data_IF_456789703339
#
_entry.id   IF_456789703339
#
_cell.length_a   1.000
_cell.length_b   1.000
_cell.length_c   1.000
_cell.angle_alpha   90.00
_cell.angle_beta   90.00
_cell.angle_gamma   90.00
#
_symmetry.space_group_name_H-M   'P 1'
#
loop_
_entity.id
_entity.type
_entity.pdbx_description
1 polymer ?
#
# COMPACT_ATOMS: atom_id res chain seq x y z
N UNK A 1 -66.85 36.05 -35.55
CA UNK A 1 -65.77 36.35 -36.28
C UNK A 1 -64.80 36.46 -34.85
N UNK A 2 -65.13 36.48 -33.31
CA UNK A 2 -64.55 36.39 -32.40
C UNK A 2 -63.66 34.97 -32.18
N UNK A 3 -64.36 33.51 -32.81
CA UNK A 3 -63.69 32.28 -32.36
C UNK A 3 -61.93 31.94 -33.19
N UNK A 4 -62.12 32.76 -34.00
CA UNK A 4 -60.65 32.54 -34.40
C UNK A 4 -59.39 32.57 -33.85
N UNK A 5 -59.66 33.92 -33.41
CA UNK A 5 -58.56 34.58 -33.02
C UNK A 5 -58.15 34.01 -31.41
N UNK A 6 -58.91 33.08 -30.78
CA UNK A 6 -58.27 32.53 -29.17
C UNK A 6 -57.29 31.25 -29.78
N UNK A 7 -57.74 31.06 -30.99
CA UNK A 7 -56.84 29.80 -31.30
C UNK A 7 -55.19 30.02 -31.72
N UNK A 8 -55.51 31.30 -32.79
CA UNK A 8 -54.28 32.09 -32.53
C UNK A 8 -52.91 32.62 -31.92
N UNK A 9 -53.65 32.84 -30.52
CA UNK A 9 -53.07 33.29 -29.27
C UNK A 9 -52.17 31.89 -28.32
N UNK A 10 -53.49 30.81 -28.42
CA UNK A 10 -53.17 30.14 -27.89
C UNK A 10 -51.30 29.13 -28.62
N UNK A 11 -51.45 29.14 -30.40
CA UNK A 11 -51.17 28.16 -30.93
C UNK A 11 -49.58 29.10 -30.75
N UNK A 12 -49.19 30.36 -30.82
CA UNK A 12 -48.28 30.73 -30.40
C UNK A 12 -47.31 31.07 -28.89
N UNK A 13 -48.12 30.82 -27.84
CA UNK A 13 -47.74 30.14 -26.52
C UNK A 13 -47.35 29.27 -26.63
N UNK A 14 -47.53 28.24 -27.47
CA UNK A 14 -46.74 26.65 -27.59
C UNK A 14 -45.52 27.07 -28.31
N UNK A 15 -45.06 27.67 -28.99
CA UNK A 15 -44.36 27.80 -30.01
C UNK A 15 -42.65 28.61 -29.18
N UNK A 16 -43.09 28.70 -27.95
CA UNK A 16 -42.05 29.39 -27.00
C UNK A 16 -41.51 28.85 -25.76
N UNK A 17 -41.57 27.74 -25.68
CA UNK A 17 -40.94 26.49 -25.22
C UNK A 17 -39.41 26.48 -26.03
N UNK A 18 -39.11 27.30 -26.47
CA UNK A 18 -37.21 27.41 -26.87
C UNK A 18 -36.14 26.55 -25.59
N UNK A 19 -36.50 24.91 -25.69
CA UNK A 19 -35.44 24.36 -25.09
C UNK A 19 -34.18 25.28 -24.30
N UNK A 20 -34.18 26.19 -23.25
CA UNK A 20 -33.49 26.89 -22.51
C UNK A 20 -32.43 25.63 -21.91
N UNK A 21 -31.44 25.51 -23.12
CA UNK A 21 -30.16 24.81 -22.66
C UNK A 21 -29.47 25.39 -21.69
N UNK A 22 -29.39 25.37 -20.22
CA UNK A 22 -28.68 25.70 -19.28
C UNK A 22 -27.11 25.46 -19.60
N UNK A 23 -26.71 26.17 -20.46
CA UNK A 23 -25.23 26.57 -20.67
C UNK A 23 -24.74 27.11 -19.65
N UNK A 24 -23.59 26.53 -18.57
CA UNK A 24 -23.32 27.70 -18.00
C UNK A 24 -22.69 28.55 -18.99
N UNK A 25 -22.83 29.76 -19.14
CA UNK A 25 -22.40 30.95 -19.47
C UNK A 25 -20.68 31.12 -19.79
N UNK A 26 -19.90 30.76 -20.75
CA UNK A 26 -18.54 30.59 -20.81
C UNK A 26 -18.28 31.99 -20.25
N UNK A 27 -18.33 32.97 -20.16
CA UNK A 27 -17.75 34.24 -19.06
C UNK A 27 -19.23 35.06 -18.26
N UNK A 28 -18.43 35.17 -16.82
CA UNK A 28 -19.29 35.74 -15.65
C UNK A 28 -18.58 37.12 -15.61
N UNK A 29 -19.29 38.56 -16.12
CA UNK A 29 -18.57 39.49 -15.44
C UNK A 29 -17.73 40.05 -16.32
N UNK A 30 -17.25 39.57 -17.66
CA UNK A 30 -16.06 39.56 -18.57
C UNK A 30 -15.05 38.73 -18.30
N UNK A 31 -14.91 37.41 -17.17
CA UNK A 31 -14.29 36.90 -17.17
C UNK A 31 -14.27 35.61 -17.86
N UNK A 32 -13.13 34.64 -17.88
CA UNK A 32 -13.37 33.38 -18.50
C UNK A 32 -13.88 32.82 -16.87
N UNK A 33 -15.09 31.97 -17.19
CA UNK A 33 -14.89 31.16 -15.95
C UNK A 33 -13.59 30.03 -15.81
N UNK A 34 -13.44 29.55 -14.37
CA UNK A 34 -12.11 29.11 -13.98
C UNK A 34 -12.39 27.63 -14.53
N UNK A 35 -11.78 26.87 -15.41
CA UNK A 35 -11.34 25.42 -16.07
C UNK A 35 -10.48 24.91 -15.31
N UNK A 36 -10.60 23.42 -15.00
CA UNK A 36 -9.61 22.73 -14.79
C UNK A 36 -8.66 21.69 -15.84
N UNK A 37 -9.60 21.67 -17.34
CA UNK A 37 -9.77 21.19 -18.48
C UNK A 37 -7.94 21.50 -18.98
N UNK A 38 -7.35 22.68 -19.12
CA UNK A 38 -6.13 22.85 -19.64
C UNK A 38 -4.65 22.35 -18.36
N UNK A 39 -5.42 22.12 -17.62
CA UNK A 39 -4.26 21.53 -16.66
C UNK A 39 -4.61 19.55 -16.62
N UNK A 40 -5.78 18.99 -16.75
CA UNK A 40 -6.02 17.68 -17.25
C UNK A 40 -5.53 17.36 -18.84
N UNK A 41 -5.66 17.70 -19.60
CA UNK A 41 -5.13 17.73 -20.83
C UNK A 41 -3.46 17.56 -21.19
N UNK A 42 -2.72 18.64 -19.73
CA UNK A 42 -1.64 18.45 -19.91
C UNK A 42 -0.79 17.09 -19.08
N UNK A 43 -1.70 16.97 -17.97
CA UNK A 43 -1.40 15.65 -17.47
C UNK A 43 -1.78 14.34 -18.04
N UNK A 44 -2.96 14.40 -18.06
CA UNK A 44 -3.29 12.84 -18.31
C UNK A 44 -2.78 12.22 -19.15
N UNK A 45 -1.78 12.96 -20.36
CA UNK A 45 -0.82 12.01 -21.18
C UNK A 45 0.50 11.15 -20.14
N UNK A 46 0.66 11.30 -18.82
CA UNK A 46 1.23 10.64 -18.11
C UNK A 46 0.50 9.64 -17.24
N UNK A 47 -0.66 9.40 -17.31
CA UNK A 47 -1.73 8.36 -16.47
C UNK A 47 -2.20 7.23 -17.83
N UNK A 48 -1.74 6.09 -17.77
CA UNK A 48 -1.77 4.88 -18.39
C UNK A 48 -2.57 3.77 -18.14
N UNK A 49 -3.51 3.11 -18.27
CA UNK A 49 -4.30 1.89 -18.01
C UNK A 49 -3.58 1.05 -17.84
N UNK A 50 -3.54 -0.08 -17.17
CA UNK A 50 -2.90 -1.18 -16.78
C UNK A 50 -3.92 -2.60 -16.69
N UNK A 51 -3.55 -3.39 -17.52
CA UNK A 51 -3.96 -4.79 -17.88
C UNK A 51 -3.61 -5.47 -17.32
N UNK A 52 -4.13 -6.61 -16.36
CA UNK A 52 -3.21 -7.48 -16.02
C UNK A 52 -4.19 -8.75 -16.56
N UNK A 53 -3.51 -9.95 -16.64
CA UNK A 53 -3.81 -11.27 -17.24
C UNK A 53 -3.54 -11.93 -16.12
N UNK A 54 -4.72 -12.95 -14.93
CA UNK A 54 -4.12 -14.02 -14.35
C UNK A 54 -4.76 -15.03 -14.49
N UNK A 55 -4.17 -16.35 -14.87
CA UNK A 55 -4.30 -17.84 -15.00
C UNK A 55 -5.06 -18.56 -13.23
N UNK A 56 -6.23 -18.31 -13.33
CA UNK A 56 -6.68 -19.19 -12.05
C UNK A 56 -6.80 -20.51 -11.82
N UNK A 57 -6.15 -21.55 -11.71
CA UNK A 57 -6.19 -22.56 -11.17
C UNK A 57 -7.24 -22.94 -10.21
N UNK A 58 -8.12 -23.84 -10.27
CA UNK A 58 -9.07 -24.21 -9.60
C UNK A 58 -8.62 -24.78 -7.95
N UNK A 59 -8.14 -23.91 -7.45
CA UNK A 59 -7.41 -24.30 -6.35
C UNK A 59 -7.01 -23.50 -4.61
N UNK A 60 -7.25 -22.15 -5.60
CA UNK A 60 -6.49 -20.98 -4.53
C UNK A 60 -7.52 -20.23 -4.25
N UNK A 61 -7.76 -20.03 -3.17
CA UNK A 61 -9.39 -19.20 -2.85
C UNK A 61 -8.74 -17.55 -1.92
N UNK A 62 -7.44 -17.19 -2.17
CA UNK A 62 -6.81 -15.91 -1.05
C UNK A 62 -6.59 -14.85 -2.17
N UNK A 63 -6.48 -14.79 -3.15
CA UNK A 63 -6.18 -13.27 -4.10
C UNK A 63 -7.15 -12.49 -4.52
N UNK A 64 -8.04 -13.40 -5.67
CA UNK A 64 -9.22 -13.06 -6.07
C UNK A 64 -10.29 -12.53 -4.75
N UNK A 65 -10.33 -13.54 -3.65
CA UNK A 65 -11.64 -13.34 -3.05
C UNK A 65 -11.29 -11.45 -2.00
N UNK A 66 -10.25 -11.10 -1.69
CA UNK A 66 -9.79 -9.75 -1.50
C UNK A 66 -9.90 -8.55 -2.44
N UNK A 67 -10.04 -8.84 -4.03
CA UNK A 67 -9.77 -8.03 -4.96
C UNK A 67 -11.15 -7.92 -5.09
N UNK A 68 -12.05 -9.07 -5.05
CA UNK A 68 -13.65 -9.58 -5.55
C UNK A 68 -14.39 -8.50 -4.36
N UNK A 69 -14.09 -8.76 -3.19
CA UNK A 69 -14.64 -8.02 -2.36
C UNK A 69 -14.27 -6.29 -2.33
N UNK A 70 -12.86 -6.06 -2.58
CA UNK A 70 -12.18 -4.58 -2.94
C UNK A 70 -13.23 -3.79 -3.07
N UNK A 71 -13.55 -3.99 -4.41
CA UNK A 71 -14.28 -3.82 -6.02
C UNK A 71 -15.55 -4.60 -6.16
N UNK A 72 -16.71 -4.81 -4.92
CA UNK A 72 -17.76 -5.62 -5.35
C UNK A 72 -18.31 -6.74 -6.11
N UNK A 73 -17.19 -6.61 -6.39
CA UNK A 73 -17.11 -7.91 -7.75
C UNK A 73 -18.65 -9.13 -7.50
N UNK A 74 -19.42 -9.74 -8.19
CA UNK A 74 -20.40 -10.88 -7.19
C UNK A 74 -19.49 -12.51 -7.75
N UNK A 75 -19.51 -13.24 -6.25
CA UNK A 75 -19.04 -14.32 -6.33
C UNK A 75 -19.25 -15.05 -7.81
N UNK A 76 -18.48 -15.79 -8.56
CA UNK A 76 -18.70 -16.68 -9.81
C UNK A 76 -18.60 -17.95 -9.35
N UNK A 77 -19.42 -19.23 -9.31
CA UNK A 77 -19.03 -20.75 -9.01
C UNK A 77 -18.54 -21.06 -10.09
N UNK A 78 -17.35 -22.18 -9.24
CA UNK A 78 -16.14 -22.76 -10.21
C UNK A 78 -16.50 -23.44 -10.95
N UNK A 79 -15.30 -24.18 -12.20
CA UNK A 79 -15.42 -24.68 -13.57
C UNK A 79 -14.05 -23.92 -14.10
N UNK A 80 -13.45 -24.84 -14.32
CA UNK A 80 -12.21 -25.03 -15.43
C UNK A 80 -11.25 -23.59 -15.40
N UNK A 81 -10.08 -24.29 -15.63
CA UNK A 81 -9.08 -22.60 -15.82
C UNK A 81 -9.79 -21.07 -16.37
N UNK A 82 -9.40 -20.15 -15.96
CA UNK A 82 -10.43 -19.38 -16.29
C UNK A 82 -9.07 -17.89 -16.34
N UNK A 83 -8.98 -17.24 -17.93
CA UNK A 83 -7.89 -16.57 -17.50
C UNK A 83 -8.66 -14.89 -16.95
N UNK A 84 -8.61 -14.62 -15.93
CA UNK A 84 -8.84 -13.24 -15.28
C UNK A 84 -8.51 -12.23 -15.61
N UNK A 85 -9.32 -11.76 -16.32
CA UNK A 85 -8.51 -9.56 -16.17
C UNK A 85 -8.80 -8.79 -15.37
N UNK A 86 -8.22 -8.11 -14.51
CA UNK A 86 -8.02 -6.95 -13.75
C UNK A 86 -7.70 -5.80 -14.40
N UNK A 87 -7.51 -4.57 -14.10
CA UNK A 87 -7.66 -3.10 -14.70
C UNK A 87 -7.52 -2.26 -13.58
N UNK A 88 -6.25 -1.31 -13.75
CA UNK A 88 -6.04 -0.59 -12.89
C UNK A 88 -5.45 0.57 -13.70
N UNK A 89 -4.78 1.52 -12.81
CA UNK A 89 -3.67 2.88 -14.04
C UNK A 89 -2.21 2.95 -13.17
N UNK A 90 -1.54 3.33 -14.06
CA UNK A 90 -0.26 3.89 -13.58
C UNK A 90 -0.07 5.17 -14.07
N UNK A 91 1.27 5.83 -13.79
CA UNK A 91 1.47 7.05 -13.80
C UNK A 91 2.82 6.81 -14.11
N UNK A 92 3.28 7.38 -15.65
CA UNK A 92 4.64 7.38 -16.01
C UNK A 92 5.39 8.50 -14.70
N UNK A 93 6.39 8.03 -14.58
CA UNK A 93 7.56 8.95 -14.04
C UNK A 93 8.76 9.00 -14.34
N UNK A 94 9.10 8.37 -15.10
CA UNK A 94 10.46 8.41 -15.94
C UNK A 94 9.77 7.99 -17.32
N UNK A 95 9.82 8.94 -18.00
CA UNK A 95 9.98 8.75 -19.69
C UNK A 95 10.36 7.92 -20.43
N UNK A 96 11.87 8.34 -19.96
CA UNK A 96 13.39 7.70 -20.50
C UNK A 96 14.01 6.32 -20.44
N UNK A 97 13.19 5.90 -19.05
CA UNK A 97 13.80 4.71 -19.02
C UNK A 97 12.29 3.91 -19.01
N UNK A 98 11.05 4.34 -19.24
CA UNK A 98 10.23 3.88 -19.07
C UNK A 98 9.21 3.27 -17.85
N UNK A 99 9.83 3.72 -16.92
CA UNK A 99 9.07 3.76 -15.94
C UNK A 99 7.92 3.90 -15.19
N UNK A 100 7.09 3.69 -14.43
CA UNK A 100 5.60 3.24 -14.05
C UNK A 100 5.45 3.27 -12.76
N UNK A 101 4.94 3.86 -12.02
CA UNK A 101 4.75 3.63 -11.01
C UNK A 101 2.79 3.14 -11.04
N UNK A 102 2.73 2.14 -10.19
CA UNK A 102 1.33 1.93 -9.90
C UNK A 102 1.22 1.40 -8.53
N UNK A 103 -0.44 0.70 -8.12
CA UNK A 103 0.06 -0.24 -6.99
C UNK A 103 0.40 -1.24 -6.67
N UNK A 104 0.74 -2.09 -5.75
CA UNK A 104 0.73 -3.65 -5.65
C UNK A 104 -0.17 -4.54 -5.91
N UNK A 105 -1.56 -3.81 -5.84
CA UNK A 105 -2.60 -5.04 -5.71
C UNK A 105 -2.97 -4.98 -6.86
N UNK A 106 -2.76 -4.00 -7.88
CA UNK A 106 -3.05 -4.35 -8.86
C UNK A 106 -1.73 -5.06 -9.75
N UNK A 107 -1.00 -4.97 -9.74
CA UNK A 107 0.65 -6.22 -10.54
C UNK A 107 0.10 -7.41 -9.40
N UNK A 108 -0.11 -7.45 -8.44
CA UNK A 108 -0.12 -8.98 -7.92
C UNK A 108 -0.74 -9.81 -8.40
N UNK A 109 0.00 -11.01 -8.58
CA UNK A 109 0.33 -12.18 -9.30
C UNK A 109 -0.21 -12.57 -10.54
N UNK A 110 0.39 -11.46 -11.55
CA UNK A 110 -0.16 -10.99 -12.53
C UNK A 110 0.98 -11.55 -13.71
N UNK A 111 0.53 -13.26 -14.28
CA UNK A 111 0.98 -13.99 -15.65
C UNK A 111 1.43 -12.42 -16.94
N UNK A 112 0.59 -11.58 -16.85
CA UNK A 112 0.68 -10.46 -17.60
C UNK A 112 0.44 -9.19 -17.85
N UNK A 113 1.03 -8.34 -18.29
CA UNK A 113 0.66 -6.95 -17.88
C UNK A 113 0.72 -6.10 -19.02
N UNK A 114 0.00 -5.46 -19.35
CA UNK A 114 0.03 -4.99 -20.36
C UNK A 114 -0.48 -2.88 -20.37
N UNK A 115 0.25 -2.16 -20.44
CA UNK A 115 -0.36 -0.73 -20.61
C UNK A 115 -1.33 -0.19 -22.15
N UNK A 116 -1.74 0.41 -21.57
CA UNK A 116 -2.27 1.36 -22.79
C UNK A 116 -2.20 2.90 -22.44
N UNK A 117 -1.80 3.74 -23.63
CA UNK A 117 -1.82 5.38 -23.69
C UNK A 117 -2.81 5.98 -23.57
N UNK A 118 -3.03 6.98 -23.66
CA UNK A 118 -3.96 7.47 -23.93
C UNK A 118 -4.36 7.77 -25.49
N UNK A 119 -3.42 7.57 -26.10
CA UNK A 119 -3.53 7.68 -27.73
C UNK A 119 -4.24 6.07 -28.45
N UNK A 120 -4.20 5.22 -27.18
CA UNK A 120 -4.73 3.65 -27.99
C UNK A 120 -2.90 2.83 -28.45
N UNK A 121 -1.58 3.13 -28.34
CA UNK A 121 -1.33 2.37 -28.00
C UNK A 121 -0.73 1.28 -27.09
N UNK A 122 -0.67 0.17 -27.23
CA UNK A 122 -0.38 -0.70 -26.43
C UNK A 122 0.93 -1.22 -26.17
N UNK A 123 1.20 -1.62 -24.93
CA UNK A 123 2.28 -1.79 -24.48
C UNK A 123 2.70 -3.67 -23.37
N UNK A 124 3.31 -4.30 -23.89
CA UNK A 124 3.59 -4.89 -22.82
C UNK A 124 4.54 -4.52 -21.34
N UNK A 125 4.16 -4.58 -20.22
CA UNK A 125 5.13 -4.16 -19.30
C UNK A 125 5.75 -5.37 -18.14
N UNK A 126 6.65 -5.04 -17.64
CA UNK A 126 7.53 -6.27 -16.78
C UNK A 126 7.32 -5.35 -15.25
N UNK A 127 7.20 -6.29 -14.09
CA UNK A 127 7.41 -5.45 -13.33
C UNK A 127 8.85 -5.96 -12.28
N UNK A 128 9.33 -4.40 -12.57
CA UNK A 128 10.40 -4.51 -11.78
C UNK A 128 10.98 -4.67 -10.20
N UNK A 129 9.95 -4.59 -9.84
CA UNK A 129 9.63 -4.88 -8.46
C UNK A 129 8.02 -4.63 -7.51
N UNK A 130 7.86 -4.89 -6.36
CA UNK A 130 6.86 -4.17 -5.55
C UNK A 130 6.51 -4.24 -3.90
N UNK A 131 6.06 -3.86 -3.40
CA UNK A 131 6.04 -3.79 -1.86
C UNK A 131 4.49 -3.72 -1.69
N UNK A 132 3.99 -4.81 -1.25
CA UNK A 132 2.43 -4.97 -0.56
C UNK A 132 2.68 -4.24 0.81
N UNK A 133 3.45 -3.77 1.62
CA UNK A 133 3.10 -2.87 2.93
C UNK A 133 3.10 -1.22 2.51
N UNK A 134 3.37 -0.84 1.86
CA UNK A 134 2.89 0.63 1.07
C UNK A 134 2.17 0.32 -0.23
N UNK A 135 1.71 -1.01 -0.52
CA UNK A 135 0.94 -0.96 -1.82
C UNK A 135 1.64 -0.29 -3.03
N UNK A 136 2.34 0.00 -3.38
CA UNK A 136 3.61 0.13 -4.38
C UNK A 136 4.03 -0.74 -5.23
N UNK A 137 3.97 -0.53 -6.84
CA UNK A 137 4.65 -1.12 -7.66
C UNK A 137 5.48 -0.39 -8.80
N UNK A 138 6.71 -1.09 -9.30
CA UNK A 138 7.08 -0.09 -10.22
C UNK A 138 7.16 -0.95 -11.38
N UNK A 139 6.20 -0.73 -12.56
CA UNK A 139 6.60 -1.63 -13.64
C UNK A 139 7.40 -0.70 -14.77
N UNK A 140 8.01 -1.47 -15.59
CA UNK A 140 8.96 -1.43 -16.86
C UNK A 140 8.32 -1.53 -18.44
N UNK A 141 8.09 -0.33 -19.44
CA UNK A 141 8.00 -0.70 -20.77
C UNK A 141 8.99 -0.20 -21.56
N UNK A 142 9.11 -0.94 -22.58
CA UNK A 142 10.26 -0.52 -23.76
C UNK A 142 9.37 0.42 -24.69
N UNK A 143 9.21 1.81 -24.34
CA UNK A 143 8.36 2.50 -25.45
C UNK A 143 9.22 4.30 -25.38
N UNK A 144 8.84 4.50 -26.37
CA UNK A 144 9.54 5.76 -26.60
C UNK A 144 8.23 6.93 -26.88
N UNK A 145 8.41 8.27 -26.61
CA UNK A 145 7.37 9.31 -26.77
C UNK A 145 6.44 9.49 -25.69
N UNK A 146 6.70 8.75 -24.55
CA UNK A 146 5.96 8.63 -23.19
C UNK A 146 5.87 10.15 -22.57
N UNK A 147 4.93 10.60 -21.98
CA UNK A 147 4.75 11.61 -21.12
C UNK A 147 5.32 11.58 -19.98
N UNK A 148 6.19 12.15 -19.24
CA UNK A 148 6.15 12.09 -17.51
C UNK A 148 4.99 12.84 -17.14
N UNK A 149 5.28 12.26 -15.83
CA UNK A 149 4.35 13.17 -14.83
C UNK A 149 5.12 13.77 -13.78
N UNK A 150 4.98 15.35 -13.64
CA UNK A 150 6.47 15.90 -12.49
C UNK A 150 6.26 15.75 -11.47
N UNK A 151 6.93 15.03 -10.22
CA UNK A 151 6.97 14.88 -8.97
C UNK A 151 7.04 15.58 -8.34
N UNK A 152 5.84 16.06 -7.38
CA UNK A 152 5.70 16.98 -6.63
C UNK A 152 6.01 16.65 -5.03
N UNK A 153 6.27 17.66 -4.41
CA UNK A 153 6.78 17.53 -2.92
C UNK A 153 5.40 17.42 -1.79
N UNK A 154 4.93 16.26 -1.78
CA UNK A 154 4.33 15.84 -0.55
C UNK A 154 4.01 15.96 0.76
N UNK A 155 5.21 16.31 0.99
CA UNK A 155 5.64 16.47 2.76
C UNK A 155 5.16 17.99 2.45
N UNK A 156 4.42 19.00 1.48
CA UNK A 156 4.10 20.59 1.64
C UNK A 156 2.22 20.45 1.29
N UNK A 157 1.99 19.57 1.08
CA UNK A 157 0.97 19.59 0.70
C UNK A 157 -0.11 19.68 2.38
N UNK A 158 -0.69 20.46 2.59
CA UNK A 158 -2.10 20.51 3.66
C UNK A 158 -3.50 20.35 3.19
N UNK A 159 -3.61 20.45 4.48
CA UNK A 159 -5.11 20.09 4.30
C UNK A 159 -5.90 21.08 3.74
N UNK A 160 -6.68 21.14 3.11
CA UNK A 160 -7.20 21.89 2.65
C UNK A 160 -6.90 21.99 0.85
N UNK A 161 -5.85 21.98 0.35
CA UNK A 161 -4.83 22.15 -0.91
C UNK A 161 -6.08 21.24 -1.53
N UNK A 162 -6.32 21.78 -2.93
CA UNK A 162 -7.17 20.91 -4.09
C UNK A 162 -6.19 20.38 -4.79
N UNK A 163 -7.05 19.47 -5.30
CA UNK A 163 -6.17 18.26 -6.25
C UNK A 163 -7.55 17.37 -6.63
N UNK A 164 -6.79 17.09 -7.72
CA UNK A 164 -7.72 16.15 -8.82
C UNK A 164 -7.07 14.77 -8.53
N UNK A 165 -7.77 13.60 -8.60
CA UNK A 165 -7.32 12.47 -8.81
C UNK A 165 -7.91 11.87 -10.28
N UNK A 166 -6.76 11.36 -10.72
CA UNK A 166 -6.86 10.80 -12.63
C UNK A 166 -6.38 9.28 -12.65
N UNK A 167 -7.56 8.73 -13.24
CA UNK A 167 -7.10 7.23 -13.38
C UNK A 167 -7.54 6.92 -15.02
N UNK A 168 -7.31 5.84 -15.66
CA UNK A 168 -7.66 5.27 -17.09
C UNK A 168 -8.50 4.18 -16.58
N UNK A 169 -9.62 4.03 -15.87
CA UNK A 169 -10.51 2.62 -16.05
C UNK A 169 -11.14 1.79 -16.98
N UNK A 170 -10.79 1.03 -17.70
CA UNK A 170 -10.62 -0.21 -18.75
C UNK A 170 -10.01 0.60 -19.97
N UNK A 171 -9.54 1.58 -20.28
CA UNK A 171 -8.80 2.06 -21.25
C UNK A 171 -10.25 2.85 -22.27
N UNK A 172 -10.93 3.17 -21.65
CA UNK A 172 -11.92 3.91 -22.25
C UNK A 172 -11.53 5.44 -22.77
N UNK A 173 -10.90 5.45 -21.82
CA UNK A 173 -10.61 7.14 -21.61
C UNK A 173 -10.67 7.68 -20.24
N UNK A 174 -9.87 8.38 -19.44
CA UNK A 174 -9.27 9.19 -18.51
C UNK A 174 -10.70 9.34 -17.75
N UNK A 175 -10.89 8.80 -16.49
CA UNK A 175 -11.63 9.32 -15.25
C UNK A 175 -10.71 10.57 -14.62
N UNK A 176 -11.50 11.96 -14.50
CA UNK A 176 -11.10 12.78 -13.53
C UNK A 176 -11.93 13.39 -12.75
N UNK A 177 -11.95 13.50 -11.27
CA UNK A 177 -12.19 13.85 -9.97
C UNK A 177 -11.55 14.71 -9.22
N UNK A 178 -12.20 15.82 -8.94
CA UNK A 178 -11.90 16.81 -8.34
C UNK A 178 -12.56 16.82 -6.47
N UNK A 179 -11.64 17.53 -6.05
CA UNK A 179 -11.24 17.28 -4.29
C UNK A 179 -10.38 18.18 -3.70
N UNK A 180 -10.45 17.97 -2.23
CA UNK A 180 -9.02 18.29 -1.51
C UNK A 180 -8.32 17.46 -0.49
N UNK A 181 -7.47 17.88 -0.06
CA UNK A 181 -6.73 16.81 1.21
C UNK A 181 -7.33 17.23 1.99
N UNK A 182 -8.42 16.33 2.65
CA UNK A 182 -9.15 15.76 3.40
C UNK A 182 -8.23 15.95 4.94
N UNK A 183 -7.12 15.09 5.40
CA UNK A 183 -6.56 15.02 6.26
C UNK A 183 -4.94 13.96 5.28
N UNK A 184 -4.16 14.10 6.27
CA UNK A 184 -2.89 14.01 6.34
C UNK A 184 -2.45 12.23 7.52
N UNK A 185 -1.12 11.89 7.24
CA UNK A 185 -0.84 10.54 8.32
C UNK A 185 -1.29 9.48 8.34
N UNK A 186 -2.65 9.29 7.09
CA UNK A 186 -3.75 8.01 7.70
C UNK A 186 -3.43 6.93 8.31
N UNK A 187 -3.46 6.29 8.80
CA UNK A 187 -2.89 4.74 9.23
C UNK A 187 -3.74 3.98 9.28
N UNK A 188 -3.37 2.62 9.24
CA UNK A 188 -4.86 1.55 10.53
C UNK A 188 -5.68 1.38 9.41
N UNK A 189 -5.34 1.75 8.04
CA UNK A 189 -6.43 0.88 7.15
C UNK A 189 -6.25 -0.74 6.66
N UNK A 190 -5.09 -0.56 6.70
CA UNK A 190 -4.62 -2.00 6.69
C UNK A 190 -3.79 -2.96 7.67
N UNK A 191 -3.54 -4.11 8.17
CA UNK A 191 -3.36 -4.26 9.77
C UNK A 191 -1.80 -4.29 9.67
N UNK A 192 -1.25 -4.74 8.11
CA UNK A 192 0.62 -4.98 8.31
C UNK A 192 0.97 -3.69 7.40
N UNK A 193 0.42 -2.79 7.15
CA UNK A 193 0.93 -2.07 6.46
C UNK A 193 2.02 -0.82 6.92
N UNK A 194 2.65 -0.48 6.01
CA UNK A 194 3.45 1.29 6.68
C UNK A 194 2.92 1.77 5.63
N UNK A 195 1.72 2.69 6.62
CA UNK A 195 0.46 3.71 6.11
C UNK A 195 0.77 5.30 6.41
N UNK A 196 1.07 6.17 5.68
CA UNK A 196 0.68 7.74 5.92
C UNK A 196 -0.28 8.39 4.72
N UNK A 197 -1.16 7.96 4.28
CA UNK A 197 -1.90 8.10 3.20
C UNK A 197 -2.55 9.88 3.27
N UNK A 198 -2.71 10.46 2.32
CA UNK A 198 -3.15 11.53 1.94
C UNK A 198 -4.62 11.01 1.94
N UNK A 199 -5.27 11.65 2.80
CA UNK A 199 -7.30 11.26 2.71
C UNK A 199 -7.48 12.50 1.51
N UNK A 200 -8.86 12.70 0.97
CA UNK A 200 -9.13 13.30 -0.27
C UNK A 200 -10.40 12.88 -0.21
N UNK A 201 -11.69 13.82 -0.27
CA UNK A 201 -12.96 13.78 -1.12
C UNK A 201 -12.99 13.82 -2.62
N UNK A 202 -12.04 13.71 -3.09
CA UNK A 202 -11.64 13.49 -4.65
C UNK A 202 -12.35 12.25 -4.78
N UNK A 203 -12.69 11.80 -5.82
CA UNK A 203 -13.69 10.92 -5.71
C UNK A 203 -12.68 9.35 -6.39
N UNK A 204 -12.46 8.56 -5.49
CA UNK A 204 -11.41 7.21 -5.73
C UNK A 204 -12.49 6.42 -6.35
N UNK A 205 -12.25 5.78 -7.48
CA UNK A 205 -13.55 4.51 -7.65
C UNK A 205 -12.46 3.32 -8.30
N UNK A 206 -13.09 1.82 -8.54
CA UNK A 206 -12.22 0.75 -9.21
C UNK A 206 -12.04 1.25 -10.64
N UNK A 207 -10.52 1.13 -10.75
CA UNK A 207 -9.84 1.96 -12.20
C UNK A 207 -8.92 3.27 -11.44
N UNK A 208 -9.09 3.75 -10.70
CA UNK A 208 -8.64 4.82 -10.15
C UNK A 208 -7.07 4.42 -9.47
N UNK A 209 -7.40 3.32 -8.77
CA UNK A 209 -6.33 2.54 -8.32
C UNK A 209 -4.61 2.70 -9.11
N UNK A 210 -4.06 3.02 -8.68
CA UNK A 210 -2.36 3.42 -9.19
C UNK A 210 -2.35 4.33 -10.01
N UNK A 211 -3.49 5.45 -10.52
CA UNK A 211 -3.04 6.61 -11.14
C UNK A 211 -3.33 7.41 -10.05
N UNK A 212 -2.97 8.87 -11.09
CA UNK A 212 -2.41 10.35 -10.21
C UNK A 212 -3.04 10.67 -9.13
N UNK A 213 -2.68 11.08 -7.84
CA UNK A 213 -3.44 12.57 -7.28
C UNK A 213 -2.10 13.44 -7.53
N UNK A 214 -2.61 14.45 -8.34
CA UNK A 214 -2.17 15.68 -8.33
C UNK A 214 -2.45 17.06 -8.03
N UNK A 215 -1.66 17.98 -7.70
CA UNK A 215 -1.84 19.21 -7.52
C UNK A 215 -1.93 20.25 -8.49
N UNK A 216 -2.86 21.43 -8.10
CA UNK A 216 -3.12 22.03 -9.31
C UNK A 216 -1.88 22.86 -10.42
N UNK A 217 -1.00 22.66 -9.39
CA UNK A 217 0.56 23.03 -10.70
C UNK A 217 0.62 21.85 -11.72
N UNK A 218 0.29 20.87 -11.76
CA UNK A 218 -0.21 19.22 -12.41
C UNK A 218 1.21 18.74 -11.82
N UNK A 219 1.49 18.97 -10.47
CA UNK A 219 2.29 17.99 -10.16
C UNK A 219 2.02 16.62 -9.28
N UNK A 220 2.60 15.59 -9.72
CA UNK A 220 2.05 14.15 -8.76
C UNK A 220 2.37 14.58 -7.15
N UNK A 221 1.45 14.47 -6.10
CA UNK A 221 1.35 14.02 -5.09
C UNK A 221 1.31 13.33 -3.99
N UNK A 222 0.96 11.81 -4.73
CA UNK A 222 0.29 10.67 -4.17
C UNK A 222 -0.35 9.98 -5.77
N UNK A 223 0.00 8.46 -5.01
CA UNK A 223 -0.65 7.49 -5.75
C UNK A 223 -2.11 6.46 -5.51
N UNK A 224 -3.40 6.94 -6.12
CA UNK A 224 -4.51 7.04 -5.50
C UNK A 224 -4.41 4.94 -5.49
N UNK A 225 -4.73 4.71 -4.37
CA UNK A 225 -5.09 3.82 -3.69
C UNK A 225 -5.95 2.90 -3.27
N UNK A 226 -6.80 3.41 -2.26
CA UNK A 226 -8.00 2.64 -1.53
C UNK A 226 -8.97 3.71 -1.08
N UNK A 227 -9.99 2.87 -1.47
CA UNK A 227 -11.78 3.59 -0.16
C UNK A 227 -11.92 2.94 0.88
N UNK A 228 -12.24 3.79 1.74
CA UNK A 228 -12.97 2.95 3.24
C UNK A 228 -14.97 3.04 2.24
N UNK A 229 -15.34 1.62 2.21
CA UNK A 229 -16.47 1.77 1.40
C UNK A 229 -16.88 0.34 2.20
N UNK A 230 -18.20 0.23 2.44
CA UNK A 230 -19.11 -0.51 2.89
C UNK A 230 -20.39 -1.66 1.71
N UNK A 231 -20.03 -0.44 0.34
CA UNK A 231 -21.04 -0.96 -0.59
C UNK A 231 -20.02 -1.00 -2.19
N UNK A 232 -18.55 -0.45 -2.03
CA UNK A 232 -17.93 -0.60 -2.91
C UNK A 232 -17.19 0.45 -3.50
N UNK A 233 -18.26 1.30 -3.55
CA UNK A 233 -18.10 2.89 -4.15
C UNK A 233 -18.10 3.78 -3.28
N UNK A 234 -17.55 4.99 -3.62
CA UNK A 234 -17.07 5.87 -2.87
C UNK A 234 -17.88 6.85 -2.20
N UNK A 235 -17.43 7.22 -0.91
CA UNK A 235 -18.56 7.39 0.09
C UNK A 235 -17.97 9.00 0.59
N UNK A 236 -16.69 9.85 -0.28
CA UNK A 236 -16.06 10.80 -0.05
C UNK A 236 -15.29 10.78 0.97
N UNK A 237 -14.09 9.60 0.95
CA UNK A 237 -13.29 9.26 1.81
C UNK A 237 -12.80 8.38 0.98
N UNK A 238 -11.63 8.84 0.35
CA UNK A 238 -10.41 8.17 -0.53
C UNK A 238 -8.96 8.34 -0.30
N UNK A 239 -8.36 7.60 -0.10
CA UNK A 239 -6.41 7.67 -0.08
C UNK A 239 -5.70 7.24 -0.78
N UNK A 240 -4.08 7.96 -0.97
CA UNK A 240 -3.42 7.84 -2.06
C UNK A 240 -2.25 8.10 -0.56
N UNK A 241 -1.27 7.43 -1.46
CA UNK A 241 0.54 7.00 -0.89
C UNK A 241 1.08 7.95 -1.55
N UNK A 242 1.08 8.81 -0.29
CA UNK A 242 2.25 9.90 -0.36
C UNK A 242 3.48 9.83 -1.61
N UNK A 243 3.72 11.11 -2.38
CA UNK A 243 4.95 11.04 -3.28
C UNK A 243 6.52 10.58 -2.61
N UNK A 244 6.43 11.00 -1.35
CA UNK A 244 7.67 10.95 -0.61
C UNK A 244 7.72 9.24 -0.39
N UNK A 245 6.77 8.47 -0.08
CA UNK A 245 6.85 7.09 0.19
C UNK A 245 7.15 6.81 -1.01
N UNK A 246 6.28 6.86 -2.41
CA UNK A 246 6.32 6.25 -3.78
C UNK A 246 7.77 6.26 -4.39
N UNK A 247 8.22 7.56 -4.06
CA UNK A 247 9.38 7.86 -5.05
C UNK A 247 10.82 6.81 -3.93
N UNK A 248 10.22 7.11 -2.65
CA UNK A 248 11.44 6.04 -1.57
C UNK A 248 11.36 4.51 -1.96
N UNK A 249 10.06 4.20 -2.00
CA UNK A 249 10.23 2.49 -2.62
C UNK A 249 10.49 2.65 -4.37
N UNK A 250 10.47 3.49 -4.75
CA UNK A 250 10.69 3.25 -6.62
C UNK A 250 12.62 3.06 -6.80
N UNK A 251 13.31 3.92 -5.46
CA UNK A 251 14.52 4.12 -5.67
C UNK A 251 15.28 3.27 -4.93
N UNK A 252 14.61 2.17 -4.09
CA UNK A 252 15.24 1.32 -3.49
C UNK A 252 14.62 -0.50 -4.45
N UNK A 253 13.57 0.21 -4.97
CA UNK A 253 13.75 -1.10 -6.23
C UNK A 253 14.64 -0.89 -6.77
N UNK A 254 14.68 -0.15 -7.63
CA UNK A 254 15.81 -0.12 -9.10
C UNK A 254 17.08 0.21 -8.37
N UNK A 255 17.67 0.71 -7.23
CA UNK A 255 18.91 0.32 -6.65
C UNK A 255 19.23 -1.23 -6.53
N UNK A 256 18.27 -2.14 -5.46
CA UNK A 256 18.16 -3.37 -4.79
C UNK A 256 17.45 -4.56 -5.20
N UNK A 257 16.88 -4.15 -5.87
CA UNK A 257 15.87 -4.95 -6.51
C UNK A 257 14.33 -5.58 -5.35
N UNK A 258 14.79 -5.09 -4.61
CA UNK A 258 13.79 -5.31 -3.13
C UNK A 258 13.74 -3.55 -2.21
N UNK A 259 12.90 -3.54 -1.33
CA UNK A 259 12.64 -2.90 0.10
C UNK A 259 13.29 -3.36 0.73
N UNK A 260 14.59 -2.08 1.30
CA UNK A 260 15.18 -2.24 2.63
C UNK A 260 14.77 -1.66 3.65
N UNK A 261 13.81 -2.10 4.84
CA UNK A 261 13.22 -1.25 5.74
C UNK A 261 14.41 -0.86 6.71
N UNK A 262 14.53 0.52 7.16
CA UNK A 262 14.92 0.32 8.55
C UNK A 262 14.23 -0.36 9.72
N UNK A 263 14.76 -0.62 10.49
CA UNK A 263 14.56 -1.08 11.70
C UNK A 263 15.02 -0.82 12.95
N UNK A 264 14.19 0.20 13.95
CA UNK A 264 15.20 0.13 15.52
C UNK A 264 15.54 -0.73 16.60
N UNK A 265 14.78 -1.87 16.12
CA UNK A 265 14.77 -2.90 16.95
C UNK A 265 14.61 -2.45 18.65
N UNK A 266 13.33 -2.08 18.51
CA UNK A 266 12.31 -2.32 19.74
C UNK A 266 10.70 -2.37 19.58
N UNK A 267 10.24 -3.44 20.64
CA UNK A 267 8.68 -3.75 20.72
C UNK A 267 8.19 -2.10 21.89
N UNK A 268 7.44 -1.77 21.00
CA UNK A 268 6.44 -0.59 21.58
C UNK A 268 4.85 -0.72 21.54
N UNK A 269 4.30 0.47 22.17
CA UNK A 269 3.09 0.42 22.91
C UNK A 269 2.96 1.87 22.54
N UNK A 270 1.39 1.89 22.70
CA UNK A 270 1.06 3.58 22.79
C UNK A 270 1.19 3.97 24.79
N UNK A 271 1.14 4.97 24.50
CA UNK A 271 1.35 5.73 25.91
C UNK A 271 -0.16 6.47 25.97
N UNK A 272 -1.09 6.10 26.81
CA UNK A 272 -2.20 6.89 27.15
C UNK A 272 -2.05 7.24 28.64
N UNK A 273 -3.15 8.27 28.89
CA UNK A 273 -2.89 8.88 30.30
C UNK A 273 -2.88 8.42 31.56
N UNK A 274 -3.49 6.96 31.93
CA UNK A 274 -3.11 6.19 32.78
C UNK A 274 -1.42 5.53 32.78
N UNK A 275 -1.11 5.15 31.92
CA UNK A 275 0.01 4.81 31.85
C UNK A 275 1.14 6.35 32.14
N UNK A 276 0.86 7.11 30.96
CA UNK A 276 1.75 8.64 31.67
C UNK A 276 1.44 8.63 33.23
N UNK A 277 0.52 8.46 33.67
CA UNK A 277 0.71 8.96 35.72
C UNK A 277 1.09 7.38 36.25
N UNK A 278 0.72 6.28 35.52
CA UNK A 278 1.71 4.96 36.21
C UNK A 278 3.37 5.57 36.49
N UNK A 279 4.19 5.69 35.06
CA UNK A 279 5.20 6.12 34.52
C UNK A 279 5.32 7.59 35.54
N UNK A 280 4.86 8.37 35.88
CA UNK A 280 5.06 9.51 36.07
C UNK A 280 5.47 10.63 34.99
N UNK A 281 4.72 10.30 33.91
CA UNK A 281 5.83 10.68 32.71
C UNK A 281 5.15 12.13 32.33
N UNK A 282 6.02 13.54 31.82
CA UNK A 282 5.94 14.50 31.85
C UNK A 282 4.79 14.50 30.63
N UNK A 283 4.44 13.36 29.45
CA UNK A 283 3.67 13.53 28.06
C UNK A 283 2.82 12.55 28.12
N UNK A 284 1.88 12.14 27.52
CA UNK A 284 0.33 11.98 27.71
C UNK A 284 0.64 11.31 25.89
N UNK A 285 1.48 11.33 25.10
CA UNK A 285 1.41 10.88 23.94
C UNK A 285 3.01 10.75 23.63
N UNK A 286 3.33 9.65 22.46
CA UNK A 286 4.36 9.10 22.52
C UNK A 286 4.28 7.44 22.48
N UNK A 287 5.94 6.98 21.62
CA UNK A 287 5.68 5.57 21.85
C UNK A 287 6.56 5.15 22.96
N UNK A 288 6.23 4.31 23.56
CA UNK A 288 6.74 3.54 25.11
C UNK A 288 7.42 2.38 24.61
N UNK A 289 8.90 2.24 24.55
CA UNK A 289 9.54 0.84 24.72
C UNK A 289 9.16 0.16 25.44
N UNK A 290 8.86 -0.82 25.04
CA UNK A 290 8.56 -2.17 26.24
C UNK A 290 9.02 -3.37 26.22
N UNK A 291 10.21 -3.33 25.16
CA UNK A 291 11.65 -3.99 24.96
C UNK A 291 12.75 -3.10 23.99
N UNK A 292 13.65 -3.51 23.92
CA UNK A 292 14.81 -3.69 23.24
C UNK A 292 15.12 -4.79 23.06
N UNK A 293 15.99 -4.73 21.86
CA UNK A 293 16.79 -6.48 21.05
C UNK A 293 17.80 -6.07 20.86
N UNK A 294 18.56 -7.33 21.72
CA UNK A 294 19.85 -7.27 21.95
C UNK A 294 21.07 -6.90 20.15
N UNK A 295 21.39 -6.21 19.98
CA UNK A 295 22.46 -5.80 19.06
C UNK A 295 21.77 -4.75 18.11
N UNK A 296 20.56 -4.58 18.44
CA UNK A 296 19.70 -3.56 17.64
C UNK A 296 20.40 -1.95 17.40
N UNK A 297 19.89 -1.33 16.71
CA UNK A 297 20.49 0.04 16.55
C UNK A 297 20.00 0.65 17.39
N UNK A 298 18.59 0.25 18.49
CA UNK A 298 18.43 0.95 19.49
C UNK A 298 19.41 0.98 21.26
N UNK A 299 19.77 -0.58 21.12
CA UNK A 299 20.91 -0.51 21.92
C UNK A 299 21.90 0.24 21.76
N UNK A 300 22.68 -0.07 21.02
CA UNK A 300 23.93 0.96 20.39
C UNK A 300 23.21 2.50 20.27
N UNK A 301 22.41 3.16 20.08
CA UNK A 301 21.69 4.57 20.39
C UNK A 301 21.67 4.25 22.30
N UNK A 302 21.89 3.36 23.17
CA UNK A 302 21.47 3.53 24.71
C UNK A 302 19.89 4.05 24.86
N UNK A 303 19.15 3.45 23.92
CA UNK A 303 17.74 3.25 24.06
C UNK A 303 16.98 2.52 25.64
N UNK A 304 16.25 2.58 25.99
CA UNK A 304 15.87 1.54 27.50
C UNK A 304 14.35 1.41 27.51
N UNK A 305 13.72 -0.06 28.02
CA UNK A 305 12.42 -0.19 28.51
C UNK A 305 11.86 1.57 29.19
N UNK A 306 10.94 1.33 29.45
CA UNK A 306 10.33 2.55 29.71
C UNK A 306 10.99 3.94 28.89
N UNK A 307 11.68 4.36 28.13
CA UNK A 307 11.84 5.51 27.25
C UNK A 307 10.41 5.75 26.44
N UNK A 308 10.18 6.62 26.63
CA UNK A 308 8.81 7.65 25.42
C UNK A 308 9.10 8.18 24.22
N UNK A 309 9.15 7.45 23.10
CA UNK A 309 9.95 8.43 22.02
C UNK A 309 8.90 9.19 21.69
N UNK A 310 9.09 10.47 21.12
CA UNK A 310 8.17 11.77 20.91
C UNK A 310 8.39 12.15 19.45
N UNK A 311 9.75 11.50 18.97
CA UNK A 311 10.03 12.50 17.78
C UNK A 311 11.24 11.41 17.10
N UNK A 312 11.32 11.98 16.34
CA UNK A 312 12.64 10.80 15.35
C UNK A 312 12.74 12.43 13.97
N UNK A 313 13.92 12.37 13.95
CA UNK A 313 15.17 14.03 13.23
C UNK A 313 13.81 14.92 13.57
N UNK A 314 12.54 15.69 12.61
CA UNK A 314 12.01 16.45 12.54
C UNK A 314 10.16 16.17 12.80
N UNK A 315 10.45 15.24 12.79
CA UNK A 315 9.20 14.90 12.61
C UNK A 315 8.73 14.21 14.15
N UNK A 316 7.62 14.80 14.91
CA UNK A 316 7.07 14.46 16.10
C UNK A 316 6.14 13.19 15.94
N UNK A 317 6.39 12.11 17.16
CA UNK A 317 5.90 10.83 17.19
C UNK A 317 4.46 10.85 18.30
N UNK A 318 3.53 10.65 17.83
CA UNK A 318 2.59 10.73 19.07
C UNK A 318 2.14 9.14 19.22
N UNK A 319 2.55 8.05 18.60
CA UNK A 319 2.52 6.82 18.93
C UNK A 319 3.34 5.63 18.85
N UNK A 320 2.55 4.76 19.05
CA UNK A 320 3.23 3.28 18.10
C UNK A 320 3.38 3.30 16.97
N UNK A 321 2.45 3.44 16.24
CA UNK A 321 1.52 3.38 14.74
C UNK A 321 2.89 4.21 14.13
N UNK A 322 2.59 5.51 14.54
CA UNK A 322 3.69 6.73 13.64
C UNK A 322 5.49 6.32 14.12
N UNK A 323 5.75 6.06 14.81
CA UNK A 323 6.77 5.28 15.00
C UNK A 323 7.25 4.45 14.28
N UNK A 324 6.16 2.93 14.49
CA UNK A 324 6.72 1.87 13.07
C UNK A 324 7.31 2.23 11.96
N UNK A 325 5.70 3.47 11.28
CA UNK A 325 5.33 4.13 9.94
C UNK A 325 6.73 5.11 9.57
N UNK A 326 7.12 5.57 10.43
CA UNK A 326 8.17 6.84 10.21
C UNK A 326 9.36 6.24 10.44
N UNK A 327 10.00 4.99 10.91
CA UNK A 327 11.14 3.95 10.73
C UNK A 327 11.32 3.01 9.66
N UNK A 328 10.16 2.84 9.71
CA UNK A 328 9.57 1.70 8.65
C UNK A 328 9.80 1.52 7.22
N UNK A 329 9.40 3.01 6.74
CA UNK A 329 9.35 4.06 5.71
C UNK A 329 11.13 4.38 5.45
N UNK A 330 11.81 4.85 6.16
CA UNK A 330 13.62 4.56 6.21
C UNK A 330 14.10 3.56 5.49
N UNK A 331 14.90 3.74 5.21
CA UNK A 331 16.15 3.38 4.29
C UNK A 331 16.90 2.37 5.97
N UNK A 332 17.65 0.98 5.71
CA UNK A 332 18.77 0.45 6.25
C UNK A 332 19.98 1.62 5.99
N UNK A 333 20.50 1.63 7.08
CA UNK A 333 21.37 2.06 7.25
C UNK A 333 21.53 4.26 7.29
N UNK A 334 20.24 4.55 7.24
CA UNK A 334 19.96 6.00 7.28
C UNK A 334 20.25 6.66 9.20
N UNK A 335 21.12 7.42 9.11
CA UNK A 335 21.35 7.65 10.61
C UNK A 335 19.71 8.93 11.44
N UNK A 336 19.52 8.08 11.91
CA UNK A 336 18.29 8.95 12.90
C UNK A 336 18.54 9.63 14.17
N UNK A 337 17.78 10.68 14.56
CA UNK A 337 18.52 11.05 15.78
C UNK A 337 16.84 11.26 16.24
N UNK A 338 16.79 10.63 17.82
CA UNK A 338 15.84 10.06 18.54
C UNK A 338 15.27 11.23 19.31
N UNK A 339 14.55 11.83 19.72
CA UNK A 339 13.86 12.15 20.90
C UNK A 339 13.14 11.61 21.58
N UNK A 340 13.42 11.38 22.94
CA UNK A 340 12.50 10.54 23.81
C UNK A 340 12.94 11.33 25.27
N UNK A 341 12.02 10.89 26.19
CA UNK A 341 11.94 10.79 27.71
C UNK A 341 12.41 9.57 28.59
N UNK A 342 13.35 10.20 29.16
CA UNK A 342 13.38 9.04 30.47
C UNK A 342 14.02 9.72 32.03
N UNK A 343 13.29 9.00 32.83
CA UNK A 343 13.14 10.02 34.14
C UNK A 343 12.53 11.07 33.94
N UNK A 344 11.45 11.71 33.27
CA UNK A 344 11.23 13.06 33.19
C UNK A 344 12.41 13.96 32.12
N UNK A 345 13.54 13.74 31.94
CA UNK A 345 14.51 14.18 31.35
C UNK A 345 14.17 13.66 29.99
N UNK A 346 14.02 14.54 28.86
CA UNK A 346 13.78 14.98 27.43
C UNK A 346 15.26 14.89 26.75
N UNK A 347 15.81 13.86 26.39
CA UNK A 347 16.91 13.84 25.91
C UNK A 347 17.24 13.06 24.08
N UNK A 348 18.15 13.01 23.57
CA UNK A 348 18.28 12.62 21.93
C UNK A 348 19.61 11.42 22.19
N UNK A 349 19.07 10.74 21.38
CA UNK A 349 20.24 9.65 20.53
C UNK A 349 20.24 9.73 19.14
N UNK A 350 21.21 9.24 18.85
CA UNK A 350 21.51 8.88 17.39
C UNK A 350 21.98 7.61 16.60
N UNK A 351 21.43 7.22 16.00
CA UNK A 351 21.80 6.16 15.83
C UNK A 351 21.50 5.42 13.76
N UNK A 352 22.12 4.92 13.30
CA UNK A 352 22.27 4.08 12.41
C UNK A 352 20.90 2.71 12.43
N UNK A 353 19.99 3.40 11.07
CA UNK A 353 18.82 2.05 11.25
C UNK A 353 19.66 0.85 10.84
N UNK A 354 18.98 -0.27 11.60
CA UNK A 354 19.35 -1.97 11.19
C UNK A 354 18.53 -2.19 9.94
N UNK A 355 18.74 -3.14 9.09
CA UNK A 355 17.79 -3.60 8.49
C UNK A 355 17.09 -4.97 9.17
N UNK A 356 15.67 -4.24 8.70
CA UNK A 356 14.73 -5.51 8.89
C UNK A 356 15.49 -6.88 8.18
N UNK A 357 15.78 -7.36 8.32
CA UNK A 357 15.78 -8.71 7.82
C UNK A 357 14.59 -8.89 7.55
N UNK A 358 14.09 -8.95 7.00
CA UNK A 358 13.29 -10.43 6.28
C UNK A 358 13.68 -11.51 6.63
N UNK A 359 13.97 -12.16 7.45
CA UNK A 359 14.73 -13.21 7.58
C UNK A 359 13.97 -14.57 7.76
N UNK A 360 13.61 -14.43 6.29
CA UNK A 360 13.71 -15.72 5.09
C UNK A 360 15.12 -16.71 5.70
N UNK A 361 14.72 -17.08 7.33
CA UNK A 361 15.46 -18.40 7.24
C UNK A 361 15.59 -19.61 6.13
N UNK A 362 16.34 -20.01 5.51
CA UNK A 362 16.51 -20.59 4.44
C UNK A 362 16.30 -22.24 5.14
N UNK A 363 15.38 -23.43 4.62
CA UNK A 363 14.77 -24.13 5.69
C UNK A 363 16.28 -24.87 5.32
N UNK A 364 17.31 -25.14 4.78
CA UNK A 364 18.68 -26.12 4.37
C UNK A 364 19.93 -25.50 5.52
N UNK A 365 19.71 -24.34 6.54
CA UNK A 365 20.17 -24.08 7.27
C UNK A 365 19.69 -23.85 9.08
N UNK A 366 18.13 -24.45 8.63
CA UNK A 366 17.75 -25.47 9.75
C UNK A 366 17.59 -26.38 10.16
N UNK A 367 17.61 -27.04 9.13
CA UNK A 367 17.49 -28.53 9.27
C UNK A 367 17.24 -29.40 7.78
N UNK A 368 17.74 -30.33 7.76
CA UNK A 368 18.33 -31.34 6.25
C UNK A 368 16.81 -31.55 6.16
N UNK A 369 15.88 -31.56 6.91
CA UNK A 369 14.62 -31.70 6.31
C UNK A 369 13.19 -30.97 5.92
N UNK A 370 13.85 -29.93 5.97
CA UNK A 370 13.57 -28.61 5.60
C UNK A 370 13.75 -27.60 4.58
N UNK A 371 14.83 -28.16 3.95
CA UNK A 371 15.55 -27.82 2.65
C UNK A 371 14.45 -27.23 1.74
N UNK A 372 14.71 -26.73 0.96
CA UNK A 372 13.79 -26.03 -0.10
C UNK A 372 12.49 -25.33 0.54
N UNK A 373 12.49 -24.82 1.92
CA UNK A 373 11.51 -24.00 2.35
C UNK A 373 11.96 -23.07 2.83
N UNK A 374 11.29 -21.68 2.34
CA UNK A 374 11.58 -20.46 3.40
C UNK A 374 10.73 -20.25 4.41
N UNK A 375 11.14 -18.93 5.35
CA UNK A 375 10.69 -19.07 6.94
C UNK A 375 10.62 -17.99 7.13
N UNK A 376 9.44 -17.11 7.43
CA UNK A 376 9.75 -15.64 8.18
C UNK A 376 8.52 -16.03 9.39
N UNK A 377 8.72 -14.51 10.26
CA UNK A 377 7.73 -14.59 11.54
C UNK A 377 6.25 -14.46 11.05
N UNK A 378 5.26 -14.84 11.75
CA UNK A 378 4.50 -14.82 11.13
C UNK A 378 3.54 -13.39 11.65
N UNK A 379 3.16 -12.44 11.07
CA UNK A 379 2.36 -11.26 11.29
C UNK A 379 1.10 -11.43 11.74
N UNK A 380 0.34 -13.10 11.39
CA UNK A 380 -0.86 -12.83 11.92
C UNK A 380 -0.78 -13.16 13.33
N UNK A 381 -1.51 -11.98 14.36
CA UNK A 381 -2.15 -11.77 15.39
C UNK A 381 -2.13 -12.61 16.81
N UNK A 382 -1.85 -12.43 17.49
CA UNK A 382 -1.82 -13.45 19.10
C UNK A 382 -0.99 -14.49 19.38
N UNK A 383 -1.36 -15.60 18.94
CA UNK A 383 -0.66 -16.71 18.78
C UNK A 383 0.64 -16.97 17.64
N UNK A 384 1.52 -16.01 18.22
CA UNK A 384 3.19 -16.15 17.43
C UNK A 384 3.33 -17.74 16.99
N UNK A 385 3.77 -17.73 15.74
CA UNK A 385 4.13 -18.45 15.06
C UNK A 385 5.13 -18.64 13.67
N UNK A 386 5.96 -19.29 13.10
CA UNK A 386 6.36 -19.19 11.83
C UNK A 386 6.01 -19.19 10.65
N UNK A 387 5.86 -18.79 9.66
CA UNK A 387 4.91 -18.71 8.57
C UNK A 387 6.11 -19.34 7.64
N UNK A 388 5.68 -19.85 6.95
CA UNK A 388 6.66 -20.71 5.26
C UNK A 388 6.29 -20.13 4.59
N UNK A 389 6.97 -18.91 3.97
CA UNK A 389 6.83 -18.04 2.98
C UNK A 389 6.99 -18.76 1.68
N UNK A 390 8.05 -19.50 1.05
CA UNK A 390 7.92 -20.30 0.52
C UNK A 390 8.57 -21.75 0.23
N UNK A 391 7.60 -22.65 -0.65
CA UNK A 391 8.52 -24.07 -0.85
C UNK A 391 8.60 -24.67 -1.99
N UNK A 392 10.05 -24.79 -2.56
CA UNK A 392 10.83 -24.89 -3.40
C UNK A 392 10.03 -26.59 -3.82
N UNK A 393 9.61 -26.77 -5.26
CA UNK A 393 8.42 -28.34 -5.67
C UNK A 393 9.81 -29.33 -5.94
N UNK A 394 9.52 -30.37 -5.57
CA UNK A 394 10.04 -31.30 -5.35
C UNK A 394 11.21 -31.56 -4.41
N UNK A 395 11.53 -30.08 -3.67
CA UNK A 395 12.27 -29.98 -2.14
C UNK A 395 12.12 -31.35 -1.13
N UNK A 396 12.99 -31.75 -0.42
CA UNK A 396 12.61 -32.40 1.18
C UNK A 396 11.73 -31.25 2.10
N UNK A 397 11.50 -30.45 1.91
CA UNK A 397 10.23 -29.66 2.39
C UNK A 397 8.57 -30.30 2.22
N UNK A 398 8.88 -29.98 0.79
CA UNK A 398 7.75 -30.35 -0.05
C UNK A 398 7.29 -31.92 -0.47
N UNK A 399 8.03 -32.61 -0.04
CA UNK A 399 7.98 -33.88 0.05
C UNK A 399 7.63 -34.52 1.37
N UNK A 400 7.48 -33.68 2.43
CA UNK A 400 7.16 -33.95 3.63
C UNK A 400 5.67 -32.97 3.98
N UNK A 401 5.19 -32.72 2.90
CA UNK A 401 3.81 -32.01 2.83
C UNK A 401 3.77 -30.57 3.51
N UNK A 402 4.97 -30.08 3.74
CA UNK A 402 4.91 -28.69 4.17
C UNK A 402 4.71 -27.76 2.72
N UNK A 403 3.84 -26.89 2.63
CA UNK A 403 3.39 -25.62 1.69
C UNK A 403 3.66 -23.92 2.04
N UNK A 404 3.48 -23.19 1.36
CA UNK A 404 3.49 -22.05 1.44
C UNK A 404 2.70 -21.58 2.49
N UNK A 405 2.32 -20.67 3.17
CA UNK A 405 1.78 -19.99 3.98
C UNK A 405 0.96 -21.03 5.47
N UNK A 406 1.63 -21.89 5.51
CA UNK A 406 1.29 -22.73 6.51
C UNK A 406 2.51 -22.02 7.67
N UNK A 407 1.79 -21.94 8.74
CA UNK A 407 2.22 -21.64 10.25
C UNK A 407 2.51 -22.42 11.07
N UNK A 408 3.85 -22.55 11.21
CA UNK A 408 4.58 -23.60 12.27
C UNK A 408 3.94 -23.30 13.78
N UNK A 409 3.34 -23.33 14.57
CA UNK A 409 2.72 -23.11 15.95
C UNK A 409 4.07 -23.72 16.88
N UNK A 410 4.10 -25.08 16.82
CA UNK A 410 4.78 -25.99 17.85
C UNK A 410 6.05 -27.01 17.12
N UNK A 411 7.01 -27.30 18.06
CA UNK A 411 7.77 -28.23 17.34
C UNK A 411 8.45 -29.25 18.19
N UNK A 412 7.81 -30.21 18.29
CA UNK A 412 8.13 -31.68 19.22
C UNK A 412 7.63 -31.41 20.57
N UNK A 413 5.97 -30.78 20.47
CA UNK A 413 5.86 -30.05 21.86
C UNK A 413 5.85 -29.19 22.36
N UNK A 414 7.01 -28.77 22.00
CA UNK A 414 7.48 -26.95 22.47
C UNK A 414 6.39 -25.85 21.56
N UNK A 415 6.25 -24.90 21.73
CA UNK A 415 5.88 -24.09 21.62
C UNK A 415 7.03 -22.91 20.29
N UNK A 416 6.36 -22.75 18.86
CA UNK A 416 7.62 -21.77 18.48
C UNK A 416 7.00 -20.33 18.61
N UNK A 417 7.56 -19.28 18.53
CA UNK A 417 6.53 -17.93 18.37
C UNK A 417 7.57 -17.28 17.36
N UNK A 418 8.75 -17.33 16.91
CA UNK A 418 10.50 -17.12 16.08
C UNK A 418 10.87 -17.73 15.65
N UNK A 419 11.79 -17.18 14.59
CA UNK A 419 12.64 -18.22 14.17
C UNK A 419 13.67 -18.34 14.63
N UNK A 420 14.27 -17.78 15.70
CA UNK A 420 15.30 -18.10 16.28
C UNK A 420 14.81 -19.65 17.55
N UNK A 421 13.79 -19.06 18.07
CA UNK A 421 13.38 -20.30 18.48
C UNK A 421 12.73 -21.61 17.58
N UNK A 422 11.92 -21.69 16.38
CA UNK A 422 12.43 -22.89 15.53
C UNK A 422 14.12 -23.22 14.82
N UNK A 423 14.53 -22.11 14.80
CA UNK A 423 16.05 -23.01 14.55
C UNK A 423 16.51 -23.57 16.01
N UNK A 424 16.35 -23.09 17.55
CA UNK A 424 17.15 -23.54 18.47
C UNK A 424 16.46 -24.94 18.38
N UNK A 425 15.20 -25.09 18.46
CA UNK A 425 14.64 -26.50 18.57
C UNK A 425 15.05 -27.54 17.09
N UNK A 426 14.87 -27.26 16.52
CA UNK A 426 15.48 -28.35 14.72
C UNK A 426 16.57 -28.35 14.68
N UNK A 427 17.56 -27.31 15.35
CA UNK A 427 19.31 -27.63 15.10
C UNK A 427 19.15 -29.20 15.86
N UNK A 428 18.71 -28.54 17.25
CA UNK A 428 18.74 -29.86 18.41
C UNK A 428 17.92 -31.13 18.26
N UNK A 429 17.30 -31.32 16.85
CA UNK A 429 16.34 -32.60 16.84
C UNK A 429 17.00 -33.34 15.64
N UNK A 430 16.79 -34.21 15.94
CA UNK A 430 16.94 -35.55 13.88
C UNK A 430 15.95 -35.29 13.53
N UNK A 431 14.63 -35.53 14.14
CA UNK A 431 12.98 -35.33 13.71
C UNK A 431 12.16 -34.81 14.83
N UNK A 432 11.73 -33.61 13.59
CA UNK A 432 10.48 -32.92 13.76
C UNK A 432 9.21 -33.17 13.78
N UNK A 433 8.39 -32.82 14.54
CA UNK A 433 7.24 -33.17 14.77
C UNK A 433 6.21 -31.56 14.88
N UNK A 434 6.28 -31.37 13.72
CA UNK A 434 5.75 -29.92 13.44
C UNK A 434 4.32 -29.91 13.51
N UNK A 435 3.73 -28.82 14.75
CA UNK A 435 2.20 -28.66 13.96
C UNK A 435 2.04 -26.99 13.44
N UNK A 436 1.26 -27.56 12.35
CA UNK A 436 1.30 -26.49 11.46
C UNK A 436 0.18 -25.95 10.81
N UNK A 437 -0.32 -25.20 11.83
CA UNK A 437 -1.77 -24.40 11.10
C UNK A 437 -1.89 -24.14 9.82
N UNK A 438 -2.42 -24.60 9.06
CA UNK A 438 -2.87 -24.39 6.99
C UNK A 438 -4.48 -23.93 7.41
N UNK A 439 -4.35 -22.60 7.18
CA UNK A 439 -5.97 -22.00 7.17
C UNK A 439 -6.71 -22.76 8.15
N UNK A 440 -7.91 -22.84 8.69
CA UNK A 440 -8.55 -23.42 10.10
C UNK A 440 -8.57 -24.76 10.53
N UNK A 441 -7.04 -24.98 9.55
CA UNK A 441 -7.04 -26.94 10.02
C UNK A 441 -5.50 -27.28 10.53
N UNK A 442 -5.62 -27.64 11.57
CA UNK A 442 -4.46 -28.04 12.61
C UNK A 442 -3.69 -29.03 11.68
N UNK A 443 -2.35 -29.30 11.17
CA UNK A 443 -1.98 -30.75 10.94
C UNK A 443 -0.58 -31.13 11.70
N UNK A 444 -0.35 -32.32 12.00
CA UNK A 444 0.87 -32.25 12.48
C UNK A 444 1.72 -33.33 11.17
N UNK A 445 2.73 -32.56 10.57
CA UNK A 445 3.66 -32.81 9.59
C UNK A 445 4.88 -33.44 10.71
N UNK A 446 5.74 -34.96 10.34
CA UNK A 446 6.66 -35.07 10.12
C UNK A 446 8.20 -35.11 9.20
N UNK A 447 8.91 -34.53 9.68
CA UNK A 447 10.55 -34.04 9.06
C UNK A 447 11.62 -34.71 9.48
N UNK A 448 12.38 -35.14 8.51
CA UNK A 448 13.28 -36.56 9.02
C UNK A 448 14.49 -36.06 8.17
#
# INVERSE_FOLDING_TARGET
MMSNFRFLIAGMLLALSAATWAALPAMVNDEKLPSLAPLVERVSPAVVNIRVSQTVSTGGHFGDEAFRRFFGLPDVPGGDQREVASAGSGVIVDAENGYILTNHHVVDQADQIQISTIDGEVFDAEVVGSDAATDIAVIKVDAKGLTEMPIGDSERVRVGDFVLAIGNPFGLGHTVTSGIVSALGRSGISRDGYEDFIQTDASINPGNSGGALVNLRGELVGINSAIISRTGGNVGIGFAVPTEIASSIMRQILDFGEVRRGLLGVSIADINPEVAEALNSPVTSGALITRVEPGSAAEDAGLKVDDIIVGVNDRKIAGAAELRNTIGLMRSGDEVEIEYFRDNDKRKASTALGQQVSAASVGADIHPGLVGAQFAESSASSDAGVEVTAVEPGSPAAQRGLRAGDIITAINRRPVRSLGELNEIASSSRILFLLVQRGDRALMLQIR
#
